data_IF_096227942882
#
_entry.id   IF_096227942882
#
_cell.length_a   1.000
_cell.length_b   1.000
_cell.length_c   1.000
_cell.angle_alpha   90.00
_cell.angle_beta   90.00
_cell.angle_gamma   90.00
#
_symmetry.space_group_name_H-M   'P 1'
#
loop_
_entity.id
_entity.type
_entity.pdbx_description
1 polymer ?
#
# COMPACT_ATOMS: atom_id res chain seq x y z
N UNK A 1 -9.10 -4.80 -23.77
CA UNK A 1 -8.04 -4.45 -22.35
C UNK A 1 -9.01 -3.63 -21.47
N UNK A 2 -9.70 -4.27 -20.87
CA UNK A 2 -11.01 -3.62 -20.05
C UNK A 2 -10.12 -2.68 -18.84
N UNK A 3 -10.98 -1.11 -18.95
CA UNK A 3 -9.65 -0.03 -17.95
C UNK A 3 -11.17 -0.17 -16.85
N UNK A 4 -10.65 -0.55 -15.77
CA UNK A 4 -11.32 -0.72 -14.41
C UNK A 4 -11.03 0.55 -13.73
N UNK A 5 -12.09 1.52 -13.34
CA UNK A 5 -11.79 2.91 -12.89
C UNK A 5 -11.82 2.43 -11.43
N UNK A 6 -11.17 2.61 -10.75
CA UNK A 6 -11.31 2.89 -9.19
C UNK A 6 -11.14 4.09 -8.46
N UNK A 7 -12.43 4.70 -8.07
CA UNK A 7 -12.99 5.85 -7.41
C UNK A 7 -13.66 5.63 -6.43
N UNK A 8 -12.83 5.32 -5.00
CA UNK A 8 -13.26 5.09 -3.44
C UNK A 8 -12.57 6.24 -3.06
N UNK A 9 -13.50 6.96 -2.19
CA UNK A 9 -12.94 8.26 -0.80
C UNK A 9 -11.76 6.99 -0.08
N UNK A 10 -10.96 7.61 0.22
CA UNK A 10 -9.83 7.59 0.86
C UNK A 10 -10.29 6.86 2.46
N UNK A 11 -10.12 5.72 2.81
CA UNK A 11 -10.49 4.93 4.23
C UNK A 11 -9.21 4.61 4.78
N UNK A 12 -8.65 5.21 5.88
CA UNK A 12 -7.64 4.70 6.32
C UNK A 12 -7.84 3.38 7.10
N UNK A 13 -9.22 2.63 7.80
CA UNK A 13 -9.55 1.20 8.18
C UNK A 13 -9.23 0.42 6.86
N UNK A 14 -9.90 0.78 5.76
CA UNK A 14 -9.91 0.65 4.52
C UNK A 14 -8.18 -0.06 4.27
N UNK A 15 -7.33 0.83 4.36
CA UNK A 15 -5.89 1.09 3.94
C UNK A 15 -4.96 -0.12 5.04
N UNK A 16 -5.81 -0.39 6.29
CA UNK A 16 -4.90 -1.13 7.36
C UNK A 16 -5.13 -2.96 6.92
N UNK A 17 -6.62 -2.76 6.52
CA UNK A 17 -7.35 -4.11 5.40
C UNK A 17 -6.52 -4.60 4.73
N UNK A 18 -6.75 -4.01 2.99
CA UNK A 18 -6.79 -4.19 2.31
C UNK A 18 -5.06 -3.29 1.04
N UNK A 19 -4.83 -3.54 0.85
CA UNK A 19 -3.73 -3.11 -0.68
C UNK A 19 -4.60 -2.48 -1.89
N UNK A 20 -5.02 -1.52 -1.72
CA UNK A 20 -5.98 -0.69 -2.79
C UNK A 20 -5.75 0.26 -3.28
N UNK A 21 -4.75 0.68 -2.99
CA UNK A 21 -3.89 2.45 -3.05
C UNK A 21 -3.00 2.05 -4.30
N UNK A 22 -3.20 2.62 -5.22
CA UNK A 22 -1.71 2.29 -6.36
C UNK A 22 -0.57 3.07 -6.47
N UNK A 23 0.46 2.95 -5.77
CA UNK A 23 1.24 4.19 -5.87
C UNK A 23 2.06 4.84 -6.43
N UNK A 24 1.89 4.27 -7.99
CA UNK A 24 2.01 4.88 -8.94
C UNK A 24 1.11 6.09 -9.21
N UNK A 25 -0.65 6.26 -8.80
CA UNK A 25 -1.41 7.47 -8.82
C UNK A 25 -0.66 8.03 -7.52
N UNK A 26 0.01 8.32 -6.70
CA UNK A 26 0.08 8.78 -5.13
C UNK A 26 1.54 9.54 -5.29
N UNK A 27 0.76 10.83 -4.67
CA UNK A 27 1.76 12.04 -4.20
C UNK A 27 1.91 12.63 -3.09
N UNK A 28 3.04 12.89 -2.61
CA UNK A 28 3.01 13.09 -1.44
C UNK A 28 4.10 13.92 -1.09
N UNK A 29 4.36 14.98 -0.29
CA UNK A 29 5.37 15.79 0.52
C UNK A 29 6.52 14.93 0.66
N UNK A 30 7.84 15.41 -0.10
CA UNK A 30 9.25 15.61 0.32
C UNK A 30 9.62 15.14 1.59
N UNK A 31 8.99 16.58 2.20
CA UNK A 31 9.35 16.37 4.17
C UNK A 31 8.55 14.99 4.40
N UNK A 32 7.29 14.86 4.61
CA UNK A 32 6.78 13.60 4.94
C UNK A 32 7.54 12.25 4.22
N UNK A 33 8.37 11.98 3.55
CA UNK A 33 8.81 10.94 3.22
C UNK A 33 10.11 10.92 3.64
N UNK A 34 10.39 11.87 4.54
CA UNK A 34 11.70 11.80 5.12
C UNK A 34 11.22 11.84 6.93
N UNK A 35 10.25 12.58 7.44
CA UNK A 35 9.95 12.57 7.88
C UNK A 35 9.26 10.80 8.67
N UNK A 36 8.77 10.07 8.01
CA UNK A 36 8.03 8.48 8.30
C UNK A 36 8.93 7.80 7.84
N UNK A 37 10.56 7.89 7.53
CA UNK A 37 11.74 7.10 7.76
C UNK A 37 11.64 6.51 6.30
N UNK A 38 10.74 7.05 5.39
CA UNK A 38 11.03 6.35 3.94
C UNK A 38 10.33 4.55 4.20
N UNK A 39 10.54 3.69 2.83
CA UNK A 39 10.13 2.15 2.78
C UNK A 39 11.08 1.36 3.91
N UNK A 40 10.36 0.68 4.64
CA UNK A 40 10.99 -0.26 5.50
C UNK A 40 11.29 -1.61 4.24
N UNK A 41 12.75 -1.41 4.44
CA UNK A 41 13.82 -2.56 3.67
C UNK A 41 13.22 -3.86 4.32
N UNK A 42 12.85 -4.03 5.54
CA UNK A 42 12.30 -5.62 6.00
C UNK A 42 11.59 -5.97 5.25
N UNK A 43 10.55 -5.56 4.28
CA UNK A 43 9.54 -6.12 3.12
C UNK A 43 9.98 -6.01 1.59
N UNK A 44 9.86 -7.78 1.84
CA UNK A 44 10.27 -7.68 0.36
C UNK A 44 9.41 -7.43 -0.36
N UNK A 45 7.85 -7.76 -0.50
CA UNK A 45 6.74 -6.62 -1.22
C UNK A 45 5.95 -6.30 0.22
N UNK A 46 5.07 -5.69 -0.36
CA UNK A 46 4.37 -4.58 0.13
C UNK A 46 5.18 -3.44 1.06
N UNK A 47 6.00 -2.93 0.74
CA UNK A 47 6.76 -1.98 0.91
C UNK A 47 6.32 -0.03 0.95
N UNK A 48 5.32 -0.44 -0.15
CA UNK A 48 5.06 0.61 -0.60
C UNK A 48 3.58 0.95 -0.02
N UNK A 49 2.72 -0.59 0.25
CA UNK A 49 1.47 -0.51 0.86
C UNK A 49 1.66 -0.23 2.95
N UNK A 50 3.04 -0.90 3.27
CA UNK A 50 3.36 -0.32 4.95
C UNK A 50 3.46 1.18 5.16
N UNK A 51 4.69 1.86 4.07
CA UNK A 51 4.85 3.06 3.59
C UNK A 51 3.70 4.01 3.72
N UNK A 52 2.64 3.84 2.94
CA UNK A 52 1.19 4.69 2.77
C UNK A 52 0.46 4.29 4.43
N UNK A 53 0.41 2.93 4.77
CA UNK A 53 0.04 3.46 6.51
C UNK A 53 0.61 4.23 7.27
N UNK A 54 1.77 3.90 7.42
CA UNK A 54 2.38 5.23 8.05
C UNK A 54 1.88 6.86 7.77
N UNK A 55 2.58 6.74 6.48
CA UNK A 55 2.05 8.15 6.00
C UNK A 55 0.94 8.69 5.92
N UNK A 56 -0.48 7.66 6.34
CA UNK A 56 -1.54 8.69 6.36
C UNK A 56 -2.02 8.82 7.47
N UNK A 57 -1.29 7.86 8.30
CA UNK A 57 -1.57 7.85 9.86
C UNK A 57 -2.35 9.05 10.61
N UNK A 58 -3.13 9.22 10.83
CA UNK A 58 -3.21 10.62 11.35
C UNK A 58 -3.83 12.17 11.13
N UNK A 59 -3.21 11.62 9.15
CA UNK A 59 -3.26 13.11 8.17
C UNK A 59 -4.34 13.06 7.40
N UNK A 60 -4.51 14.35 6.61
CA UNK A 60 -5.54 14.34 5.76
C UNK A 60 -4.91 13.59 4.56
N UNK A 61 -5.80 13.34 3.73
CA UNK A 61 -5.32 12.39 2.82
C UNK A 61 -6.66 12.99 1.51
N UNK A 62 -6.22 13.18 0.56
CA UNK A 62 -7.08 13.71 -0.37
C UNK A 62 -7.32 12.95 -1.73
N UNK A 63 -8.03 12.42 -2.01
CA UNK A 63 -8.69 11.42 -3.03
C UNK A 63 -8.74 12.59 -4.57
N UNK A 64 -8.03 12.34 -5.73
CA UNK A 64 -8.25 13.49 -7.00
C UNK A 64 -9.48 12.54 -7.69
N UNK A 65 -10.33 13.52 -8.05
CA UNK A 65 -11.69 12.63 -8.64
C UNK A 65 -10.83 12.64 -10.30
N UNK A 66 -9.71 13.17 -10.80
CA UNK A 66 -8.77 12.86 -11.88
C UNK A 66 -7.91 12.08 -12.37
N UNK A 67 -7.71 11.48 -12.96
CA UNK A 67 -6.64 10.41 -13.91
C UNK A 67 -5.15 11.08 -13.81
N UNK A 68 -4.61 10.97 -13.32
CA UNK A 68 -3.43 11.27 -12.65
C UNK A 68 -2.33 10.36 -13.31
N UNK A 69 -2.38 8.82 -13.24
CA UNK A 69 -1.45 7.83 -13.82
C UNK A 69 -1.67 6.87 -14.49
N UNK A 70 -1.60 5.98 -15.24
CA UNK A 70 -1.74 4.35 -15.96
C UNK A 70 -1.05 3.90 -15.34
N UNK A 71 -1.79 2.37 -14.64
CA UNK A 71 -0.93 1.09 -14.12
C UNK A 71 -0.94 0.23 -15.35
N UNK A 72 -0.23 -0.54 -15.33
CA UNK A 72 -0.16 -1.96 -16.55
C UNK A 72 0.19 -2.82 -15.44
N UNK A 73 -0.72 -3.96 -15.43
CA UNK A 73 -0.46 -5.26 -15.01
C UNK A 73 0.64 -5.79 -15.57
N UNK A 74 1.62 -6.53 -14.43
CA UNK A 74 2.65 -6.68 -14.82
C UNK A 74 2.55 -8.18 -15.54
N UNK A 75 2.87 -8.57 -16.54
CA UNK A 75 2.47 -9.84 -17.26
C UNK A 75 3.98 -10.82 -17.39
N UNK A 76 4.73 -10.29 -16.48
CA UNK A 76 6.01 -11.45 -16.73
C UNK A 76 6.18 -12.20 -15.72
N UNK A 77 6.77 -12.90 -15.31
CA UNK A 77 7.12 -13.98 -13.90
C UNK A 77 8.58 -12.74 -13.05
N UNK A 78 7.89 -12.46 -11.78
CA UNK A 78 8.07 -11.42 -10.91
C UNK A 78 8.99 -12.94 -10.08
N UNK A 79 10.09 -12.52 -10.08
CA UNK A 79 11.22 -13.91 -9.50
C UNK A 79 11.93 -12.97 -8.15
N UNK A 80 11.14 -12.87 -7.64
CA UNK A 80 11.78 -12.34 -6.11
C UNK A 80 12.42 -13.44 -5.84
N UNK A 81 13.72 -13.29 -5.26
CA UNK A 81 14.71 -14.41 -4.81
C UNK A 81 14.39 -15.25 -3.71
N UNK A 82 13.07 -14.37 -3.00
CA UNK A 82 12.51 -15.46 -1.51
C UNK A 82 11.87 -15.13 -1.45
N UNK A 83 10.35 -14.73 -2.75
CA UNK A 83 9.39 -15.92 -2.86
C UNK A 83 9.23 -16.14 -4.53
N UNK A 84 9.25 -17.93 -3.91
CA UNK A 84 9.33 -19.02 -4.81
C UNK A 84 8.17 -18.73 -5.81
N UNK A 85 7.97 -19.07 -7.56
CA UNK A 85 7.11 -19.13 -8.03
C UNK A 85 5.87 -19.45 -7.34
N UNK A 86 5.35 -20.36 -6.36
CA UNK A 86 4.87 -21.20 -5.71
C UNK A 86 3.91 -19.99 -4.92
N UNK A 87 4.11 -19.16 -4.51
CA UNK A 87 3.32 -17.89 -3.30
C UNK A 87 2.80 -16.85 -4.80
N UNK A 88 1.43 -16.64 -4.97
CA UNK A 88 0.75 -15.86 -6.21
C UNK A 88 1.39 -14.45 -5.57
N UNK A 89 0.71 -13.43 -6.86
CA UNK A 89 0.98 -11.95 -6.36
C UNK A 89 0.33 -11.53 -5.07
N UNK A 90 -0.36 -12.58 -4.59
CA UNK A 90 -0.65 -12.22 -2.55
C UNK A 90 0.28 -12.99 -1.85
N UNK A 91 1.70 -12.55 -1.20
CA UNK A 91 2.46 -12.97 -0.57
C UNK A 91 1.39 -13.18 0.89
N UNK A 92 1.41 -14.12 1.32
CA UNK A 92 0.39 -14.36 2.67
C UNK A 92 1.29 -14.49 3.76
N UNK A 93 2.37 -14.76 4.04
CA UNK A 93 3.25 -14.13 4.64
C UNK A 93 3.49 -12.97 5.50
N UNK A 94 3.92 -12.17 3.97
CA UNK A 94 4.28 -10.74 4.17
C UNK A 94 3.33 -9.99 4.46
N UNK A 95 2.24 -10.48 3.50
CA UNK A 95 0.69 -10.06 4.05
C UNK A 95 0.37 -9.73 5.95
N UNK A 96 0.51 -11.00 6.46
CA UNK A 96 0.58 -11.48 7.79
C UNK A 96 1.53 -10.33 8.49
N UNK A 97 2.90 -10.17 8.26
CA UNK A 97 3.75 -9.47 9.14
C UNK A 97 3.47 -8.24 8.99
N UNK A 98 2.73 -7.68 7.90
CA UNK A 98 2.13 -5.95 7.48
C UNK A 98 1.19 -5.59 8.31
N UNK A 99 0.31 -7.15 8.80
CA UNK A 99 -0.89 -6.74 9.33
C UNK A 99 -0.74 -6.81 10.95
N UNK A 100 0.29 -7.69 11.49
CA UNK A 100 0.85 -7.42 12.59
C UNK A 100 1.68 -6.29 13.03
N UNK A 101 2.56 -5.74 12.50
CA UNK A 101 3.27 -4.65 12.41
C UNK A 101 2.33 -3.78 13.09
N UNK A 102 1.37 -3.13 11.88
CA UNK A 102 0.48 -2.34 12.15
C UNK A 102 -0.98 -2.81 13.04
N UNK A 103 -1.12 -4.44 13.57
CA UNK A 103 -2.37 -4.51 14.85
C UNK A 103 -2.84 -3.26 15.93
N UNK A 104 -1.72 -2.24 16.68
CA UNK A 104 -2.25 -1.58 17.06
C UNK A 104 -2.84 -0.24 17.08
N UNK A 105 -2.65 0.08 15.38
CA UNK A 105 -3.60 1.00 15.11
C UNK A 105 -5.35 0.85 14.59
N UNK A 106 -5.45 -0.40 14.42
CA UNK A 106 -6.47 -1.07 14.47
C UNK A 106 -7.57 -1.14 15.97
N UNK A 107 -7.05 -1.00 17.05
CA UNK A 107 -7.60 -1.00 18.40
C UNK A 107 -7.39 0.54 18.77
N UNK A 108 -6.83 1.43 18.21
CA UNK A 108 -6.79 2.42 18.43
C UNK A 108 -8.34 3.61 17.33
N UNK A 109 -8.46 2.47 16.55
CA UNK A 109 -9.78 2.75 15.73
C UNK A 109 -11.26 2.72 16.59
N UNK A 110 -11.73 2.73 17.36
CA UNK A 110 -13.19 2.61 17.60
C UNK A 110 -13.61 3.57 19.02
N UNK A 111 -14.81 4.07 19.27
CA UNK A 111 -16.27 3.63 18.56
C UNK A 111 -16.15 5.52 17.76
#
# INVERSE_FOLDING_TARGET
>A
MQQQTHYLPFDFNRLLEANFIFTVATAFRRALWDEVGRYDEGFPVYEDWEFLIRATHQREVRALTTYSAISRAFTGDIHLREHSANEPDECARCRTALQWKHRHLRNQAGP
#
